data_IF_846507937042
#
_entry.id   IF_846507937042
#
_cell.length_a   1.000
_cell.length_b   1.000
_cell.length_c   1.000
_cell.angle_alpha   90.00
_cell.angle_beta   90.00
_cell.angle_gamma   90.00
#
_symmetry.space_group_name_H-M   'P 1'
#
loop_
_entity.id
_entity.type
_entity.pdbx_description
1 polymer ?
#
# COMPACT_ATOMS: atom_id res chain seq x y z
N UNK A 1 -9.46 -2.89 14.92
CA UNK A 1 -8.30 -3.11 14.71
C UNK A 1 -7.33 -1.88 14.31
N UNK A 2 -7.39 -0.64 13.42
CA UNK A 2 -6.78 0.30 13.16
C UNK A 2 -5.48 0.73 13.76
N UNK A 3 -5.41 0.46 15.11
CA UNK A 3 -4.54 1.28 15.49
C UNK A 3 -3.03 -0.28 15.62
N UNK A 4 -3.40 -0.75 15.46
CA UNK A 4 -2.40 -1.90 15.43
C UNK A 4 -1.49 -2.07 14.39
N UNK A 5 -2.55 -1.90 13.04
CA UNK A 5 -1.68 -1.83 11.38
C UNK A 5 -0.90 -0.35 11.51
N UNK A 6 -1.19 0.96 11.84
CA UNK A 6 -0.48 1.49 11.82
C UNK A 6 0.59 1.74 12.50
N UNK A 7 0.76 1.15 13.84
CA UNK A 7 1.95 1.43 14.29
C UNK A 7 2.71 -0.07 13.62
N UNK A 8 2.54 -0.87 13.29
CA UNK A 8 3.34 -1.88 12.32
C UNK A 8 3.41 -1.10 11.19
N UNK A 9 3.06 -0.68 10.37
CA UNK A 9 3.25 0.30 8.75
C UNK A 9 4.77 1.39 10.03
N UNK A 10 4.64 2.21 10.68
CA UNK A 10 5.26 3.01 11.13
C UNK A 10 7.07 2.25 11.80
N UNK A 11 6.79 1.16 11.85
CA UNK A 11 7.82 0.43 12.78
C UNK A 11 8.14 0.29 10.69
N UNK A 12 7.48 -0.43 9.79
CA UNK A 12 7.85 -0.71 8.89
C UNK A 12 8.81 0.56 7.78
N UNK A 13 8.83 1.36 8.12
CA UNK A 13 9.20 2.95 7.62
C UNK A 13 10.72 2.48 8.43
N UNK A 14 10.96 2.34 9.27
CA UNK A 14 12.26 2.21 10.57
C UNK A 14 13.07 0.50 10.35
N UNK A 15 12.66 0.09 9.14
CA UNK A 15 13.74 -1.55 9.00
C UNK A 15 14.89 -1.27 8.20
N UNK A 16 14.81 -0.18 7.39
CA UNK A 16 16.32 0.09 6.89
C UNK A 16 16.71 1.06 7.42
N UNK A 17 16.57 1.93 8.66
CA UNK A 17 17.40 2.82 8.74
C UNK A 17 18.75 2.27 9.57
N UNK A 18 19.53 2.00 9.27
CA UNK A 18 21.09 1.29 9.44
C UNK A 18 22.02 2.14 10.60
N UNK A 19 21.74 3.54 10.18
CA UNK A 19 22.61 4.65 10.90
C UNK A 19 21.89 5.63 12.10
N UNK A 20 22.00 6.58 12.92
CA UNK A 20 21.90 6.84 14.11
C UNK A 20 21.12 8.34 12.83
N UNK A 21 21.45 9.14 11.86
CA UNK A 21 21.52 9.69 11.44
C UNK A 21 19.71 9.15 10.58
N UNK A 22 20.18 8.41 9.78
CA UNK A 22 18.80 7.88 8.63
C UNK A 22 17.64 7.66 9.91
N UNK A 23 17.95 7.31 11.10
CA UNK A 23 16.98 6.56 11.99
C UNK A 23 15.90 8.00 12.01
N UNK A 24 16.66 9.21 13.07
CA UNK A 24 16.24 10.72 13.20
C UNK A 24 16.05 11.47 12.28
N UNK A 25 16.20 11.48 11.07
CA UNK A 25 15.57 11.76 9.76
C UNK A 25 14.09 10.84 9.17
N UNK A 26 14.11 9.57 9.30
CA UNK A 26 13.07 8.32 9.71
C UNK A 26 11.92 8.90 10.55
N UNK A 27 11.96 8.86 11.38
CA UNK A 27 11.25 9.22 12.86
C UNK A 27 10.86 10.79 12.63
N UNK A 28 11.35 11.81 12.00
CA UNK A 28 11.19 13.04 11.91
C UNK A 28 9.47 13.26 10.73
N UNK A 29 10.14 11.97 10.16
CA UNK A 29 9.11 12.04 8.53
C UNK A 29 8.40 11.06 8.92
N UNK A 30 7.88 10.46 9.96
CA UNK A 30 6.81 9.52 9.74
C UNK A 30 5.95 9.96 9.12
N UNK A 31 4.70 8.89 8.54
CA UNK A 31 3.65 8.94 8.19
C UNK A 31 2.83 9.70 9.41
N UNK A 32 1.89 10.69 9.30
CA UNK A 32 0.95 11.12 10.42
C UNK A 32 -0.64 10.42 10.69
N UNK A 33 -0.87 9.69 9.70
CA UNK A 33 -1.84 9.00 9.46
C UNK A 33 -1.95 7.87 8.51
N UNK A 34 -2.75 6.61 8.69
CA UNK A 34 -3.33 5.70 7.99
C UNK A 34 -3.03 5.77 6.53
N UNK A 35 -3.40 7.28 5.89
CA UNK A 35 -3.76 7.79 4.59
C UNK A 35 -2.55 8.13 3.87
N UNK A 36 -1.75 8.95 4.93
CA UNK A 36 -0.21 9.32 4.75
C UNK A 36 0.39 8.22 4.11
N UNK A 37 0.09 6.83 5.12
CA UNK A 37 0.90 5.64 5.32
C UNK A 37 0.62 4.87 3.14
N UNK A 38 -0.50 5.07 3.34
CA UNK A 38 -1.42 4.17 2.27
C UNK A 38 -0.86 5.31 0.96
N UNK A 39 -0.90 6.92 1.01
CA UNK A 39 -0.40 7.65 -0.26
C UNK A 39 1.14 7.64 -0.03
N UNK A 40 2.16 7.03 0.40
CA UNK A 40 3.33 6.98 0.29
C UNK A 40 3.91 5.54 -0.18
N UNK A 41 2.86 4.31 -0.16
CA UNK A 41 2.88 3.56 -0.12
C UNK A 41 2.36 3.25 -1.92
N UNK A 42 1.70 3.78 -2.17
CA UNK A 42 0.85 3.90 -3.66
C UNK A 42 1.79 4.74 -4.53
N UNK A 43 2.43 5.49 -3.94
CA UNK A 43 3.56 6.87 -4.78
C UNK A 43 4.81 6.07 -4.82
N UNK A 44 5.16 4.98 -4.02
CA UNK A 44 6.30 3.85 -4.49
C UNK A 44 6.23 2.75 -5.02
N UNK A 45 5.19 2.81 -6.01
CA UNK A 45 5.20 1.52 -6.75
C UNK A 45 5.56 2.39 -8.23
N UNK A 46 5.82 1.41 -8.98
CA UNK A 46 6.50 1.32 -10.64
C UNK A 46 4.88 1.78 -10.91
N UNK A 47 4.90 2.66 -11.82
CA UNK A 47 3.76 3.21 -12.69
C UNK A 47 3.13 1.72 -13.53
N UNK A 48 3.71 0.98 -13.92
CA UNK A 48 3.78 0.06 -14.30
C UNK A 48 2.49 -0.74 -14.15
N UNK A 49 2.70 -0.68 -12.59
CA UNK A 49 1.88 -1.16 -11.59
C UNK A 49 0.35 -0.60 -11.03
N UNK A 50 0.22 0.60 -11.46
CA UNK A 50 -0.65 1.91 -11.03
C UNK A 50 -1.89 1.77 -11.35
N UNK A 51 -2.04 0.73 -13.04
CA UNK A 51 -3.43 0.54 -13.73
C UNK A 51 -3.69 -0.38 -12.26
N UNK A 52 -2.89 -1.91 -12.19
CA UNK A 52 -3.44 -3.03 -11.52
C UNK A 52 -3.59 -2.91 -10.06
N UNK A 53 -3.67 -2.24 -9.39
CA UNK A 53 -3.03 -2.01 -7.92
C UNK A 53 -4.42 -1.16 -7.82
N UNK A 54 -4.60 -0.03 -8.88
CA UNK A 54 -6.29 0.37 -8.97
C UNK A 54 -7.47 -0.63 -8.99
N UNK A 55 -7.67 -1.18 -10.43
CA UNK A 55 -8.44 -2.01 -10.69
C UNK A 55 -8.82 -2.94 -9.17
N UNK A 56 -7.71 -3.81 -8.64
CA UNK A 56 -7.36 -4.43 -7.49
C UNK A 56 -8.05 -3.94 -6.22
N UNK A 57 -7.65 -2.53 -5.99
CA UNK A 57 -8.34 -2.20 -5.03
C UNK A 57 -9.70 -1.51 -5.08
N UNK A 58 -10.25 -0.97 -6.23
CA UNK A 58 -12.18 -0.89 -6.42
C UNK A 58 -12.70 -2.46 -6.62
N UNK A 59 -12.23 -3.83 -6.96
CA UNK A 59 -12.55 -4.86 -6.63
C UNK A 59 -13.09 -5.18 -5.24
N UNK A 60 -11.70 -5.13 -4.40
CA UNK A 60 -11.84 -4.76 -2.71
C UNK A 60 -12.73 -4.02 -2.49
N UNK A 61 -12.69 -3.03 -2.53
CA UNK A 61 -13.64 -2.30 -2.06
C UNK A 61 -15.27 -2.01 -2.39
N UNK A 62 -15.79 -2.54 -3.57
CA UNK A 62 -16.63 -2.64 -3.65
C UNK A 62 -17.78 -4.09 -4.19
N UNK A 63 -16.55 -5.47 -4.16
CA UNK A 63 -17.12 -6.40 -4.28
C UNK A 63 -17.99 -6.56 -3.18
N UNK A 64 -19.06 -7.93 -2.58
CA UNK A 64 -19.72 -7.99 -1.50
C UNK A 64 -19.56 -8.87 -1.13
N UNK A 65 -18.33 -9.30 -1.76
CA UNK A 65 -18.23 -10.75 -0.74
C UNK A 65 -16.66 -10.69 -1.27
N UNK A 66 -15.87 -11.23 0.15
CA UNK A 66 -14.33 -11.69 -0.06
C UNK A 66 -13.87 -12.20 -1.55
N UNK A 67 -13.06 -11.65 -2.05
CA UNK A 67 -12.49 -12.29 -3.61
C UNK A 67 -11.42 -13.26 -3.27
N UNK A 68 -11.36 -14.35 -4.66
CA UNK A 68 -9.94 -15.09 -3.80
C UNK A 68 -8.92 -14.21 -5.17
N UNK A 69 -7.90 -15.22 -5.00
CA UNK A 69 -6.65 -14.59 -5.63
C UNK A 69 -6.93 -14.48 -6.87
N UNK A 70 -7.57 -16.02 -7.78
CA UNK A 70 -7.73 -16.44 -8.34
C UNK A 70 -8.63 -15.36 -9.69
N UNK A 71 -9.33 -14.63 -8.71
CA UNK A 71 -10.92 -14.35 -8.97
C UNK A 71 -10.37 -12.49 -9.28
N UNK A 72 -9.56 -12.09 -8.42
CA UNK A 72 -8.56 -10.90 -8.91
C UNK A 72 -7.45 -10.68 -9.90
N UNK A 73 -7.15 -12.24 -9.93
CA UNK A 73 -5.73 -12.18 -11.34
C UNK A 73 -6.70 -12.02 -12.65
N UNK A 74 -8.36 -12.86 -12.51
CA UNK A 74 -9.02 -12.80 -13.61
C UNK A 74 -9.57 -11.39 -14.09
N UNK A 75 -9.54 -10.72 -13.13
CA UNK A 75 -10.26 -9.26 -13.03
C UNK A 75 -9.04 -8.41 -13.59
N UNK A 76 -8.09 -8.75 -13.13
CA UNK A 76 -6.87 -8.22 -13.75
C UNK A 76 -6.70 -8.13 -15.12
N UNK A 77 -6.58 -9.25 -15.59
CA UNK A 77 -6.17 -9.46 -16.83
C UNK A 77 -7.44 -9.62 -18.22
N UNK A 78 -8.51 -9.08 -17.53
CA UNK A 78 -9.90 -8.72 -18.18
C UNK A 78 -9.68 -7.34 -18.57
N UNK A 79 -9.02 -6.76 -17.61
CA UNK A 79 -8.64 -4.85 -18.09
C UNK A 79 -7.90 -4.90 -19.38
N UNK A 80 -8.85 -4.72 -20.60
CA UNK A 80 -8.50 -4.36 -21.85
C UNK A 80 -7.99 -3.05 -22.02
N UNK A 81 -6.54 -3.29 -22.53
CA UNK A 81 -5.55 -1.89 -22.50
C UNK A 81 -6.49 -0.71 -23.14
N UNK A 82 -6.99 0.55 -22.97
CA UNK A 82 -7.22 1.59 -23.85
C UNK A 82 -6.34 1.55 -25.27
#
# INVERSE_FOLDING_TARGET
>A
QARFRYVACQIKELEDCLDPTALSEALENLPKDLNETYARILARMPDHYEANTICVLQFLLYSPKPLSIEELVDAVAVRVDE
#
